data_IF_358326201907
#
_entry.id   IF_358326201907
#
_cell.length_a   1.000
_cell.length_b   1.000
_cell.length_c   1.000
_cell.angle_alpha   90.00
_cell.angle_beta   90.00
_cell.angle_gamma   90.00
#
_symmetry.space_group_name_H-M   'P 1'
#
loop_
_entity.id
_entity.type
_entity.pdbx_description
1 polymer ?
#
# COMPACT_ATOMS: atom_id res chain seq x y z
N UNK A 1 50.98 35.80 31.84
CA UNK A 1 50.57 36.03 30.34
C UNK A 1 49.70 34.66 30.21
N UNK A 2 48.72 34.11 29.26
CA UNK A 2 48.90 32.72 28.72
C UNK A 2 47.99 31.88 29.57
N UNK A 3 46.60 31.40 29.50
CA UNK A 3 45.67 30.23 30.80
C UNK A 3 45.40 29.53 30.18
N UNK A 4 45.82 28.50 31.01
CA UNK A 4 44.75 26.97 30.80
C UNK A 4 44.30 26.88 29.39
N UNK A 5 44.70 24.93 28.86
CA UNK A 5 43.82 24.67 28.06
C UNK A 5 43.10 23.32 28.82
N UNK A 6 41.26 23.64 27.86
CA UNK A 6 40.07 22.86 28.51
C UNK A 6 40.47 22.21 27.41
N UNK A 7 40.20 20.88 27.57
CA UNK A 7 40.01 19.44 27.00
C UNK A 7 38.51 19.48 26.93
N UNK A 8 37.98 19.47 25.62
CA UNK A 8 36.42 19.02 25.81
C UNK A 8 36.06 17.96 25.13
N UNK A 9 36.07 16.65 26.11
CA UNK A 9 35.49 15.42 25.85
C UNK A 9 34.33 15.44 25.76
N UNK A 10 34.02 15.35 23.98
CA UNK A 10 32.12 15.53 23.28
C UNK A 10 31.91 13.89 23.67
N UNK A 11 31.35 13.67 24.68
CA UNK A 11 30.82 11.97 24.49
C UNK A 11 29.50 12.08 24.06
N UNK A 12 29.80 11.94 22.48
CA UNK A 12 28.46 11.82 22.27
C UNK A 12 27.82 10.42 21.87
N UNK A 13 26.73 10.04 22.07
CA UNK A 13 26.14 8.81 21.06
C UNK A 13 25.61 7.63 21.96
N UNK A 14 24.74 8.08 22.75
CA UNK A 14 23.44 7.24 23.09
C UNK A 14 21.92 7.77 23.01
N UNK A 15 21.80 8.44 22.02
CA UNK A 15 20.22 8.85 22.20
C UNK A 15 19.63 9.01 20.90
N UNK A 16 20.22 7.91 19.64
CA UNK A 16 19.54 8.09 18.43
C UNK A 16 19.10 6.90 18.62
N UNK A 17 18.69 5.67 19.53
CA UNK A 17 18.37 4.42 19.37
C UNK A 17 17.03 4.45 20.07
N UNK A 18 17.30 5.32 21.23
CA UNK A 18 15.93 5.43 22.10
C UNK A 18 14.70 6.37 20.96
N UNK A 19 14.96 7.52 20.21
CA UNK A 19 14.43 8.33 19.37
C UNK A 19 13.38 7.38 18.60
N UNK A 20 14.32 6.30 17.64
CA UNK A 20 13.67 5.39 16.48
C UNK A 20 12.50 4.18 16.85
N UNK A 21 12.77 3.67 18.16
CA UNK A 21 11.52 2.96 18.73
C UNK A 21 10.84 3.72 19.65
N UNK A 22 10.63 4.72 19.47
CA UNK A 22 9.02 6.02 20.13
C UNK A 22 8.67 6.18 18.79
N UNK A 23 9.33 6.38 17.55
CA UNK A 23 8.66 6.79 16.48
C UNK A 23 7.74 5.59 15.87
N UNK A 24 8.49 4.81 16.06
CA UNK A 24 7.94 3.37 15.69
C UNK A 24 6.40 3.24 16.54
N UNK A 25 6.55 3.38 17.86
CA UNK A 25 5.89 3.07 18.56
C UNK A 25 4.32 3.71 18.58
N UNK A 26 4.84 5.37 18.02
CA UNK A 26 3.50 6.46 17.58
C UNK A 26 3.10 6.16 16.40
N UNK A 27 3.98 5.38 15.52
CA UNK A 27 3.07 4.78 13.95
C UNK A 27 2.19 3.78 14.13
N UNK A 28 2.49 2.87 15.28
CA UNK A 28 1.97 1.46 15.69
C UNK A 28 0.38 2.18 16.07
N UNK A 29 0.83 3.20 17.55
CA UNK A 29 -0.53 3.78 17.32
C UNK A 29 -1.16 4.61 16.83
N UNK A 30 -0.74 5.23 15.61
CA UNK A 30 -1.65 5.89 14.84
C UNK A 30 -1.94 4.74 13.87
N UNK A 31 -1.61 3.67 13.36
CA UNK A 31 -2.10 2.99 12.74
C UNK A 31 -3.52 2.10 13.40
N UNK A 32 -3.15 1.68 14.47
CA UNK A 32 -4.28 1.11 15.34
C UNK A 32 -5.46 2.07 15.70
N UNK A 33 -4.97 3.58 15.90
CA UNK A 33 -6.24 4.57 16.49
C UNK A 33 -7.21 4.41 14.06
N UNK A 34 -6.47 4.41 13.41
CA UNK A 34 -7.03 4.28 11.80
C UNK A 34 -7.99 3.44 11.96
N UNK A 35 -7.43 2.47 12.14
CA UNK A 35 -8.03 0.85 11.90
C UNK A 35 -9.04 0.56 12.66
N UNK A 36 -9.38 1.18 14.09
CA UNK A 36 -10.32 1.52 15.18
C UNK A 36 -11.24 2.09 14.45
N UNK A 37 -11.10 3.53 13.59
CA UNK A 37 -11.58 4.59 13.27
C UNK A 37 -12.64 3.62 11.83
N UNK A 38 -12.02 3.54 10.78
CA UNK A 38 -12.19 2.58 10.04
C UNK A 38 -13.54 1.27 10.21
N UNK A 39 -13.21 0.64 11.62
CA UNK A 39 -14.25 -0.16 12.11
C UNK A 39 -15.49 -0.01 12.51
N UNK A 40 -15.23 1.23 13.28
CA UNK A 40 -16.53 1.66 13.65
C UNK A 40 -17.40 2.87 12.24
N UNK A 41 -16.77 2.98 11.64
CA UNK A 41 -17.04 3.83 10.34
C UNK A 41 -18.34 2.65 9.49
N UNK A 42 -17.35 1.57 9.67
CA UNK A 42 -17.82 0.21 9.00
C UNK A 42 -18.95 -0.37 9.21
N UNK A 43 -19.40 -0.31 10.28
CA UNK A 43 -20.16 -0.88 11.99
C UNK A 43 -21.46 0.00 11.63
N UNK A 44 -21.07 1.19 11.68
CA UNK A 44 -22.24 2.33 11.59
C UNK A 44 -23.18 2.43 9.48
N UNK A 45 -22.27 2.18 8.93
CA UNK A 45 -22.36 2.45 7.96
C UNK A 45 -23.13 0.96 7.26
N UNK A 46 -23.02 0.05 7.68
CA UNK A 46 -23.53 -1.30 7.66
C UNK A 46 -25.03 -1.96 7.84
N UNK A 47 -25.69 -0.51 8.34
CA UNK A 47 -27.27 -0.82 8.59
C UNK A 47 -27.76 -0.14 6.87
N UNK A 48 -27.00 0.63 6.64
CA UNK A 48 -27.71 1.63 5.56
C UNK A 48 -27.70 0.77 4.19
N UNK A 49 -26.75 -0.22 4.09
CA UNK A 49 -27.23 -0.96 2.70
C UNK A 49 -25.80 -2.23 3.35
N UNK A 50 -25.80 -3.14 1.56
CA UNK A 50 -24.61 -3.90 1.29
C UNK A 50 -23.38 -3.55 0.65
N UNK A 51 -22.57 -3.15 1.59
CA UNK A 51 -21.40 -2.97 1.46
C UNK A 51 -20.79 -3.01 0.08
N UNK A 52 -20.19 -1.99 -0.58
CA UNK A 52 -19.56 -1.42 -1.24
C UNK A 52 -21.26 -0.81 -2.44
N UNK A 53 -22.21 -0.62 -1.72
CA UNK A 53 -23.59 -0.45 -2.60
C UNK A 53 -23.24 1.16 -2.23
N UNK A 54 -23.85 1.92 -3.06
CA UNK A 54 -24.04 3.71 -3.22
C UNK A 54 -24.64 4.28 -1.80
N UNK A 55 -25.43 3.39 -1.39
CA UNK A 55 -26.21 3.77 -0.03
C UNK A 55 -25.00 3.51 0.86
N UNK A 56 -24.49 2.34 1.47
CA UNK A 56 -23.42 2.28 2.14
C UNK A 56 -22.39 3.28 1.59
N UNK A 57 -21.98 3.48 0.90
CA UNK A 57 -21.04 4.82 0.72
C UNK A 57 -21.54 5.99 1.05
N UNK A 58 -22.71 6.43 0.59
CA UNK A 58 -22.98 7.35 1.22
C UNK A 58 -23.27 7.71 2.75
N UNK A 59 -23.67 6.39 3.46
CA UNK A 59 -23.54 6.54 4.66
C UNK A 59 -22.16 6.91 5.80
N UNK A 60 -20.86 6.14 5.01
CA UNK A 60 -19.48 6.07 5.05
C UNK A 60 -19.24 7.62 4.95
N UNK A 61 -19.94 8.35 3.78
CA UNK A 61 -19.19 9.70 3.53
C UNK A 61 -19.88 10.50 5.05
N UNK A 62 -21.40 10.57 5.02
CA UNK A 62 -21.78 10.95 6.79
C UNK A 62 -21.40 10.97 7.50
N UNK A 63 -20.98 9.44 8.00
CA UNK A 63 -20.14 9.09 9.07
C UNK A 63 -19.04 10.18 9.22
N UNK A 64 -17.95 10.09 8.11
CA UNK A 64 -16.80 10.68 8.16
C UNK A 64 -16.72 12.17 7.86
N UNK A 65 -18.48 12.27 7.36
CA UNK A 65 -18.40 14.19 7.61
C UNK A 65 -18.54 14.66 8.93
N UNK A 66 -19.78 13.73 9.68
CA UNK A 66 -19.95 14.25 10.90
C UNK A 66 -18.79 14.25 12.02
N UNK A 67 -18.10 13.16 11.59
CA UNK A 67 -16.57 13.04 12.48
C UNK A 67 -15.60 14.22 12.07
N UNK A 68 -15.44 14.71 11.00
CA UNK A 68 -14.66 15.61 10.44
C UNK A 68 -15.00 16.91 11.14
N UNK A 69 -16.23 17.14 11.11
CA UNK A 69 -16.99 18.47 11.83
C UNK A 69 -16.61 18.55 13.54
N UNK A 70 -16.91 17.26 13.83
CA UNK A 70 -16.52 17.94 15.00
C UNK A 70 -15.63 17.07 15.96
N UNK A 71 -14.02 16.81 15.04
CA UNK A 71 -13.14 16.90 15.46
C UNK A 71 -11.54 17.56 14.79
N UNK A 72 -10.87 18.10 15.47
CA UNK A 72 -9.76 18.88 15.28
C UNK A 72 -8.28 17.98 15.79
N UNK A 73 -7.01 18.65 15.32
CA UNK A 73 -5.92 17.81 15.60
C UNK A 73 -5.51 16.82 15.02
N UNK A 74 -4.74 15.84 16.03
CA UNK A 74 -4.67 14.32 15.22
C UNK A 74 -6.22 13.40 14.88
N UNK A 75 -7.23 13.73 15.61
CA UNK A 75 -8.29 12.70 15.32
C UNK A 75 -9.15 12.77 14.43
N UNK A 76 -9.06 14.58 13.59
CA UNK A 76 -9.49 14.96 12.29
C UNK A 76 -8.22 14.26 11.09
N UNK A 77 -7.13 14.24 11.69
CA UNK A 77 -6.21 13.40 10.41
C UNK A 77 -6.61 12.06 10.59
N UNK A 78 -6.67 11.47 11.86
CA UNK A 78 -7.10 10.28 11.74
C UNK A 78 -8.67 9.61 10.61
N UNK A 79 -9.34 10.86 11.25
CA UNK A 79 -10.17 10.72 10.47
C UNK A 79 -10.22 9.91 9.17
N UNK A 80 -9.64 11.38 8.54
CA UNK A 80 -9.67 11.82 7.07
C UNK A 80 -8.50 10.52 6.23
N UNK A 81 -7.42 10.00 7.15
CA UNK A 81 -6.87 8.66 7.25
C UNK A 81 -7.82 7.75 7.21
N UNK A 82 -8.95 7.63 7.64
CA UNK A 82 -9.85 6.16 7.69
C UNK A 82 -10.70 6.43 6.75
N UNK A 83 -11.64 7.14 6.21
CA UNK A 83 -12.04 7.45 5.24
C UNK A 83 -11.60 7.13 3.71
N UNK A 84 -9.74 7.67 3.37
CA UNK A 84 -8.91 6.87 2.54
C UNK A 84 -8.94 5.90 2.43
N UNK A 85 -8.72 5.39 3.68
CA UNK A 85 -8.42 3.92 3.93
C UNK A 85 -9.87 2.84 3.65
N UNK A 86 -10.85 3.44 3.37
CA UNK A 86 -12.16 3.08 3.09
C UNK A 86 -12.69 3.45 1.93
N UNK A 87 -11.80 4.21 0.73
CA UNK A 87 -12.00 5.02 -0.29
C UNK A 87 -12.54 5.61 -0.84
N UNK A 88 -13.31 6.56 0.48
CA UNK A 88 -14.03 7.81 0.32
C UNK A 88 -12.78 8.53 0.35
N UNK A 89 -13.78 9.89 -0.75
CA UNK A 89 -12.93 10.96 -1.20
C UNK A 89 -13.85 12.13 -0.45
N UNK A 90 -12.97 13.09 0.60
CA UNK A 90 -13.84 13.73 1.32
C UNK A 90 -13.44 15.19 1.33
N UNK A 91 -13.52 15.94 -0.11
CA UNK A 91 -12.62 16.77 -1.29
C UNK A 91 -13.10 18.06 -0.49
N UNK A 92 -14.24 18.37 0.13
CA UNK A 92 -14.37 19.65 1.12
C UNK A 92 -13.66 19.48 2.27
N UNK A 93 -12.98 18.80 2.57
CA UNK A 93 -12.06 18.68 3.83
C UNK A 93 -10.74 18.47 3.84
N UNK A 94 -9.86 18.65 2.48
CA UNK A 94 -8.67 18.48 2.04
C UNK A 94 -8.24 19.36 2.53
N UNK A 95 -8.94 20.82 2.92
CA UNK A 95 -7.71 22.11 2.86
C UNK A 95 -7.51 22.02 4.48
N UNK A 96 -8.87 21.82 5.07
CA UNK A 96 -9.09 21.68 6.48
C UNK A 96 -7.98 20.51 7.25
N UNK A 97 -7.77 19.61 6.54
CA UNK A 97 -6.92 18.80 7.16
C UNK A 97 -5.34 19.13 6.74
N UNK A 98 -5.20 19.56 5.45
CA UNK A 98 -3.63 20.40 5.22
C UNK A 98 -3.79 21.31 6.45
N UNK A 99 -4.52 22.08 7.01
CA UNK A 99 -3.77 23.08 7.60
C UNK A 99 -3.63 22.64 8.96
N UNK A 100 -4.39 21.50 9.88
CA UNK A 100 -4.15 20.65 10.71
C UNK A 100 -2.99 20.15 10.73
N UNK A 101 -2.46 19.01 9.47
CA UNK A 101 -1.08 18.85 9.42
C UNK A 101 -0.14 19.67 9.58
N UNK A 102 -0.32 21.46 8.79
CA UNK A 102 0.91 21.97 8.49
C UNK A 102 1.03 22.66 9.57
N UNK A 103 -0.17 23.05 10.87
CA UNK A 103 0.30 23.67 11.99
C UNK A 103 0.73 22.39 13.06
N UNK A 104 0.26 21.13 12.75
CA UNK A 104 0.81 20.18 13.67
C UNK A 104 2.79 20.52 13.90
N UNK A 105 2.91 19.92 14.95
CA UNK A 105 4.02 20.12 15.73
C UNK A 105 4.63 18.59 15.02
N UNK A 106 3.78 18.34 15.02
CA UNK A 106 5.05 16.10 15.03
C UNK A 106 5.06 15.94 13.58
N UNK A 107 6.01 15.39 13.04
CA UNK A 107 6.53 15.36 11.93
C UNK A 107 5.62 14.08 10.91
N UNK A 108 5.33 13.16 11.95
CA UNK A 108 4.29 11.77 11.88
C UNK A 108 2.71 12.29 11.16
N UNK A 109 2.43 13.53 11.63
CA UNK A 109 0.82 14.11 11.37
C UNK A 109 0.67 14.17 10.00
N UNK A 110 2.15 14.95 9.47
CA UNK A 110 2.49 15.97 8.12
C UNK A 110 2.41 14.60 7.30
N UNK A 111 3.28 13.52 7.28
CA UNK A 111 3.76 12.22 6.77
C UNK A 111 2.29 11.72 6.41
N UNK A 112 1.33 11.66 7.52
CA UNK A 112 0.08 10.67 7.50
C UNK A 112 -0.40 11.17 6.55
N UNK A 113 -1.00 12.49 6.55
CA UNK A 113 -1.70 13.42 5.45
C UNK A 113 -1.04 13.06 3.91
N UNK A 114 0.28 13.77 4.23
CA UNK A 114 0.78 13.54 2.59
C UNK A 114 0.65 11.66 1.51
N UNK A 115 0.57 10.88 2.86
CA UNK A 115 0.22 9.24 2.45
C UNK A 115 -1.41 9.05 1.84
N UNK A 116 -1.94 9.92 2.77
CA UNK A 116 -3.42 9.94 1.93
C UNK A 116 -3.59 10.65 1.12
N UNK A 117 -2.90 11.96 1.03
CA UNK A 117 -3.02 12.35 -0.68
C UNK A 117 -2.57 11.28 -1.74
N UNK A 118 -1.23 10.61 -1.10
CA UNK A 118 -1.24 10.22 -2.05
C UNK A 118 -2.01 8.60 -2.56
N UNK A 119 -2.33 8.29 -1.44
CA UNK A 119 -3.61 7.26 -1.73
C UNK A 119 -4.54 7.79 -2.79
N UNK A 120 -5.64 9.50 -1.87
CA UNK A 120 -6.22 10.09 -2.61
C UNK A 120 -6.51 9.98 -4.12
N UNK A 121 -4.73 10.40 -4.30
CA UNK A 121 -4.52 10.90 -6.10
C UNK A 121 -4.30 9.23 -7.45
N UNK A 122 -4.30 8.31 -6.54
CA UNK A 122 -4.73 7.02 -7.07
C UNK A 122 -6.19 6.84 -7.00
N UNK A 123 -6.71 6.84 -6.18
CA UNK A 123 -8.27 6.34 -6.21
C UNK A 123 -8.96 7.63 -7.23
N UNK A 124 -8.42 8.62 -7.31
CA UNK A 124 -9.03 9.83 -8.03
C UNK A 124 -8.45 9.31 -9.88
N UNK A 125 -7.28 8.98 -10.03
CA UNK A 125 -6.72 7.95 -11.11
C UNK A 125 -7.94 6.71 -11.67
N UNK A 126 -8.00 6.37 -10.51
CA UNK A 126 -8.91 4.78 -10.97
C UNK A 126 -10.25 5.60 -11.26
N UNK A 127 -10.89 6.48 -10.28
CA UNK A 127 -12.58 6.20 -10.47
C UNK A 127 -12.27 7.37 -12.03
N UNK A 128 -11.81 8.04 -12.33
CA UNK A 128 -11.52 8.86 -14.11
C UNK A 128 -10.96 7.63 -15.17
N UNK A 129 -11.41 6.60 -14.41
CA UNK A 129 -10.88 5.59 -15.81
C UNK A 129 -9.05 5.58 -15.97
N UNK A 130 -8.51 6.78 -16.07
CA UNK A 130 -6.93 7.16 -16.03
C UNK A 130 -6.23 6.29 -14.64
N UNK A 131 -6.82 5.13 -14.30
CA UNK A 131 -5.92 3.81 -13.49
C UNK A 131 -5.64 2.83 -14.76
N UNK A 132 -4.96 3.37 -14.93
CA UNK A 132 -4.11 2.04 -16.30
C UNK A 132 -3.47 1.12 -15.62
N UNK A 133 -3.85 0.87 -15.62
CA UNK A 133 -2.89 -0.99 -15.66
C UNK A 133 -2.28 -0.26 -16.93
N UNK A 134 -0.98 -0.11 -17.22
CA UNK A 134 -0.26 0.25 -18.44
C UNK A 134 -0.63 -0.45 -19.38
N UNK A 135 -0.81 -0.35 -20.48
CA UNK A 135 -1.62 -0.77 -21.96
C UNK A 135 -0.78 -1.84 -21.89
N UNK A 136 -1.65 -3.53 -22.10
CA UNK A 136 -0.96 -4.38 -22.23
C UNK A 136 -0.24 -4.55 -23.50
N UNK A 137 1.12 -4.61 -23.14
CA UNK A 137 2.30 -4.42 -24.13
C UNK A 137 2.20 -5.78 -24.62
N UNK A 138 1.46 -6.31 -25.83
CA UNK A 138 1.43 -7.72 -26.18
C UNK A 138 2.39 -8.24 -27.31
N UNK A 139 3.74 -6.41 -27.65
CA UNK A 139 4.52 -7.48 -28.69
C UNK A 139 5.45 -6.48 -27.73
N UNK A 140 6.30 -7.46 -27.14
CA UNK A 140 7.94 -7.23 -26.44
C UNK A 140 8.63 -8.16 -26.47
N UNK A 141 8.96 -8.97 -27.08
CA UNK A 141 10.34 -10.21 -27.16
C UNK A 141 10.20 -11.34 -26.57
N UNK A 142 10.38 -11.86 -28.01
CA UNK A 142 10.53 -13.64 -27.99
C UNK A 142 12.23 -13.61 -27.36
N UNK A 143 12.64 -14.23 -26.54
CA UNK A 143 13.55 -14.59 -26.22
C UNK A 143 14.42 -14.04 -24.96
N UNK A 144 14.22 -14.43 -23.96
CA UNK A 144 15.50 -14.96 -22.85
C UNK A 144 14.53 -16.24 -22.41
N UNK A 145 15.91 -17.31 -22.35
CA UNK A 145 15.72 -18.12 -21.06
C UNK A 145 16.21 -18.39 -19.77
N UNK A 146 15.77 -18.04 -18.74
CA UNK A 146 16.28 -17.60 -17.61
C UNK A 146 16.20 -18.69 -16.74
N UNK A 147 17.21 -19.36 -15.79
CA UNK A 147 17.18 -20.33 -15.15
C UNK A 147 16.24 -19.93 -13.83
N UNK A 148 15.66 -20.81 -13.93
CA UNK A 148 14.00 -20.47 -12.68
C UNK A 148 14.20 -20.43 -11.37
N UNK A 149 15.10 -19.97 -10.71
CA UNK A 149 15.80 -20.08 -9.52
C UNK A 149 16.44 -18.87 -9.16
N UNK A 150 17.32 -17.62 -10.28
CA UNK A 150 17.94 -16.70 -9.66
C UNK A 150 17.08 -15.41 -10.08
N UNK A 151 16.06 -14.76 -9.52
CA UNK A 151 15.50 -13.13 -9.66
C UNK A 151 16.76 -12.02 -9.90
N UNK A 152 16.50 -11.80 -10.05
CA UNK A 152 17.16 -10.33 -10.33
C UNK A 152 17.23 -9.40 -9.61
N UNK A 153 18.22 -8.50 -9.20
CA UNK A 153 18.42 -7.87 -8.03
C UNK A 153 17.29 -6.87 -8.07
N UNK A 154 16.38 -6.37 -8.86
CA UNK A 154 15.15 -5.72 -8.51
C UNK A 154 13.89 -6.60 -8.11
N UNK A 155 14.08 -7.96 -8.38
CA UNK A 155 12.65 -8.90 -8.55
C UNK A 155 13.57 -9.51 -6.44
N UNK A 156 14.33 -9.62 -6.75
CA UNK A 156 15.08 -9.72 -4.80
C UNK A 156 14.62 -8.87 -3.93
N UNK A 157 14.90 -7.59 -4.32
CA UNK A 157 14.22 -6.44 -3.58
C UNK A 157 12.81 -6.22 -3.45
N UNK A 158 12.41 -6.75 -4.38
CA UNK A 158 10.92 -6.86 -3.93
C UNK A 158 10.14 -8.00 -3.03
N UNK A 159 10.79 -9.16 -3.50
CA UNK A 159 10.80 -10.18 -2.42
C UNK A 159 11.01 -9.79 -0.76
N UNK A 160 12.13 -8.62 -1.02
CA UNK A 160 12.57 -8.87 0.69
C UNK A 160 11.47 -7.77 1.08
N UNK A 161 10.83 -6.96 0.51
CA UNK A 161 9.54 -5.99 0.75
C UNK A 161 8.67 -6.12 -0.29
N UNK A 162 7.63 -7.18 -0.14
CA UNK A 162 6.39 -7.08 -1.03
C UNK A 162 5.45 -5.93 -0.55
N UNK A 163 5.36 -5.30 0.31
CA UNK A 163 4.15 -4.49 0.30
C UNK A 163 4.58 -3.07 0.01
N UNK A 164 5.26 -2.37 -1.43
CA UNK A 164 5.37 -1.60 -1.94
C UNK A 164 4.05 -1.31 -2.75
N UNK A 165 4.04 -0.05 -3.35
CA UNK A 165 2.62 0.62 -4.12
C UNK A 165 3.07 0.26 -5.62
N UNK A 166 4.20 0.27 -6.01
CA UNK A 166 4.54 -0.24 -7.34
C UNK A 166 5.56 -1.29 -7.47
N UNK A 167 5.77 -1.97 -8.18
CA UNK A 167 6.44 -3.17 -8.35
C UNK A 167 7.70 -2.27 -8.99
N UNK A 168 8.91 -2.78 -9.66
CA UNK A 168 9.84 -2.63 -10.23
C UNK A 168 9.66 -2.21 -11.68
N UNK A 169 10.25 -1.75 -11.98
CA UNK A 169 10.54 -0.45 -13.50
C UNK A 169 10.11 -1.64 -14.87
N UNK A 170 10.49 -3.01 -14.70
CA UNK A 170 10.63 -3.86 -15.79
C UNK A 170 9.77 -4.97 -15.34
N UNK A 171 8.58 -4.82 -14.26
CA UNK A 171 7.63 -5.08 -14.36
C UNK A 171 6.43 -4.61 -15.20
N UNK A 172 5.94 -6.22 -16.51
CA UNK A 172 4.85 -5.78 -17.64
C UNK A 172 3.32 -6.73 -17.41
N UNK A 173 2.36 -5.88 -17.50
CA UNK A 173 1.28 -6.82 -17.18
C UNK A 173 1.12 -7.71 -17.68
N UNK A 174 0.38 -8.94 -17.73
CA UNK A 174 0.15 -10.10 -18.54
C UNK A 174 -0.88 -10.44 -18.80
N UNK A 175 -1.97 -9.84 -17.81
CA UNK A 175 -3.02 -9.87 -17.60
C UNK A 175 -4.16 -8.34 -17.47
N UNK A 176 -5.36 -8.24 -17.73
CA UNK A 176 -6.02 -7.04 -17.21
C UNK A 176 -6.14 -7.41 -15.78
N UNK A 177 -6.45 -6.37 -15.04
CA UNK A 177 -6.81 -6.25 -13.72
C UNK A 177 -7.82 -7.33 -13.46
N UNK A 178 -7.90 -8.29 -12.94
CA UNK A 178 -9.43 -9.02 -12.12
C UNK A 178 -10.00 -8.67 -11.18
N UNK A 179 -10.83 -8.01 -11.19
CA UNK A 179 -11.86 -8.18 -9.45
C UNK A 179 -12.09 -9.65 -9.36
N UNK A 180 -11.64 -10.25 -8.11
CA UNK A 180 -11.88 -11.28 -6.96
C UNK A 180 -12.38 -10.65 -5.81
N UNK A 181 -13.59 -11.21 -5.70
CA UNK A 181 -14.54 -10.97 -4.65
C UNK A 181 -14.32 -12.60 -3.52
N UNK A 182 -14.01 -11.97 -2.19
CA UNK A 182 -13.41 -13.16 -1.93
C UNK A 182 -14.53 -13.08 -0.66
N UNK A 183 -15.18 -11.91 -0.20
CA UNK A 183 -16.39 -11.75 0.62
C UNK A 183 -17.07 -10.76 -0.13
N UNK A 184 -18.92 -10.68 0.59
CA UNK A 184 -18.90 -9.23 0.11
C UNK A 184 -18.38 -7.99 0.30
N UNK A 185 -17.13 -8.19 0.81
CA UNK A 185 -16.30 -6.88 1.57
C UNK A 185 -14.94 -6.82 1.32
N UNK A 186 -14.66 -7.81 0.30
CA UNK A 186 -13.06 -8.09 0.59
C UNK A 186 -13.23 -8.02 -1.06
N UNK A 187 -13.24 -7.01 -2.24
CA UNK A 187 -12.78 -6.92 -3.49
C UNK A 187 -11.24 -7.01 -3.49
N UNK A 188 -10.40 -8.07 -4.01
CA UNK A 188 -8.85 -8.20 -4.19
C UNK A 188 -9.18 -7.84 -5.37
N UNK A 189 -8.35 -6.45 -6.59
CA UNK A 189 -7.90 -6.82 -7.57
C UNK A 189 -6.96 -7.07 -7.71
N UNK A 190 -6.52 -8.29 -8.54
CA UNK A 190 -5.53 -9.23 -9.19
C UNK A 190 -5.14 -8.61 -10.34
N UNK A 191 -3.54 -8.65 -10.60
CA UNK A 191 -2.60 -8.38 -11.86
C UNK A 191 -1.82 -9.25 -11.87
N UNK A 192 -1.56 -10.30 -12.98
CA UNK A 192 -0.32 -10.25 -12.86
C UNK A 192 0.85 -10.19 -13.70
N UNK A 193 2.14 -10.05 -12.87
CA UNK A 193 3.08 -9.19 -14.02
C UNK A 193 3.96 -10.44 -14.34
N UNK A 194 4.78 -10.09 -15.33
CA UNK A 194 6.32 -10.61 -15.45
C UNK A 194 7.90 -9.59 -15.67
N UNK A 195 8.69 -10.08 -14.92
CA UNK A 195 9.59 -8.65 -14.67
C UNK A 195 10.07 -9.96 -16.54
N UNK A 196 10.97 -8.83 -17.12
CA UNK A 196 11.59 -9.02 -18.88
C UNK A 196 13.07 -9.19 -18.54
N UNK A 197 14.07 -9.16 -17.15
CA UNK A 197 15.20 -9.36 -16.90
C UNK A 197 14.93 -10.45 -16.50
N UNK A 198 14.11 -11.54 -15.13
CA UNK A 198 14.56 -12.28 -14.89
C UNK A 198 13.56 -13.60 -14.95
N UNK A 199 12.48 -13.11 -15.86
CA UNK A 199 11.22 -14.08 -16.39
C UNK A 199 10.21 -14.12 -15.12
N UNK A 200 10.16 -14.04 -13.86
CA UNK A 200 9.94 -13.91 -12.59
C UNK A 200 8.62 -13.73 -13.00
N UNK A 201 7.26 -14.45 -12.27
CA UNK A 201 6.40 -13.64 -12.46
C UNK A 201 5.54 -13.53 -10.89
N UNK A 202 4.63 -12.16 -11.09
CA UNK A 202 4.50 -11.74 -9.74
C UNK A 202 3.36 -11.78 -9.66
N UNK A 203 2.34 -11.11 -8.66
CA UNK A 203 0.68 -11.50 -8.60
C UNK A 203 1.01 -10.35 -7.93
N UNK A 204 0.13 -8.57 -8.64
CA UNK A 204 -0.24 -7.98 -7.90
C UNK A 204 -1.40 -7.62 -6.94
N UNK A 205 -1.74 -7.33 -6.07
CA UNK A 205 -2.92 -7.80 -5.47
C UNK A 205 -3.30 -6.41 -4.41
N UNK A 206 -4.22 -5.86 -4.88
CA UNK A 206 -4.55 -4.60 -4.00
C UNK A 206 -6.46 -4.45 -3.47
N UNK A 207 -6.68 -4.36 -2.20
CA UNK A 207 -8.09 -4.36 -1.98
C UNK A 207 -8.37 -3.20 -1.24
N UNK A 208 -9.23 -2.28 -1.21
CA UNK A 208 -10.13 -1.48 -0.49
C UNK A 208 -9.35 -0.64 1.00
N UNK A 209 -9.62 -1.94 1.66
CA UNK A 209 -8.81 -2.03 2.91
C UNK A 209 -7.30 -2.34 3.45
N UNK A 210 -6.61 -2.22 2.58
CA UNK A 210 -4.86 -2.50 2.49
C UNK A 210 -4.67 -1.03 1.95
N UNK A 211 -3.65 -0.72 3.05
CA UNK A 211 -3.02 0.86 2.06
C UNK A 211 -1.63 0.16 1.40
N UNK A 212 -1.37 -1.20 1.53
CA UNK A 212 -0.44 -1.30 0.31
C UNK A 212 -1.02 -2.17 -0.41
N UNK A 213 0.29 -2.16 -1.57
CA UNK A 213 -0.59 -3.24 -2.78
C UNK A 213 0.36 -4.28 -2.79
N UNK A 214 0.22 -5.54 -2.24
CA UNK A 214 0.84 -6.90 -1.95
C UNK A 214 1.05 -7.42 -3.36
N UNK A 215 2.63 -7.69 -3.40
CA UNK A 215 3.15 -8.10 -4.17
C UNK A 215 3.44 -9.77 -3.91
N UNK A 216 3.23 -10.41 -4.61
CA UNK A 216 3.26 -12.08 -4.65
C UNK A 216 4.05 -12.97 -5.56
N UNK A 217 5.55 -13.39 -5.45
CA UNK A 217 5.89 -14.00 -6.13
C UNK A 217 5.38 -15.69 -6.74
N UNK A 218 5.26 -15.74 -7.98
CA UNK A 218 4.59 -17.03 -8.52
C UNK A 218 5.80 -18.01 -9.25
N UNK A 219 6.59 -18.75 -8.08
CA UNK A 219 7.56 -19.72 -8.57
C UNK A 219 6.66 -20.65 -9.42
N UNK A 220 7.31 -20.66 -10.68
CA UNK A 220 7.08 -21.03 -11.80
C UNK A 220 6.97 -23.02 -11.50
N UNK A 221 6.19 -24.05 -10.71
CA UNK A 221 6.49 -24.97 -10.66
C UNK A 221 6.49 -25.55 -12.09
N UNK A 222 8.18 -26.57 -12.30
CA UNK A 222 8.14 -26.58 -14.03
C UNK A 222 7.62 -28.24 -13.09
N UNK A 223 6.48 -28.29 -13.33
CA UNK A 223 6.72 -29.87 -13.22
C UNK A 223 7.35 -31.17 -14.26
N UNK A 224 8.38 -31.02 -13.92
CA UNK A 224 9.43 -31.55 -14.38
C UNK A 224 8.53 -33.60 -14.65
N UNK A 225 7.98 -33.46 -15.85
CA UNK A 225 7.06 -34.99 -16.45
C UNK A 225 8.53 -35.57 -16.51
N UNK A 226 8.65 -36.51 -15.41
CA UNK A 226 9.34 -37.46 -16.17
C UNK A 226 8.90 -38.37 -16.74
N UNK A 227 9.40 -38.43 -17.97
CA UNK A 227 8.83 -39.13 -18.85
C UNK A 227 9.23 -40.77 -18.39
N UNK A 228 7.94 -41.50 -17.95
CA UNK A 228 9.20 -43.45 -17.98
C UNK A 228 9.01 -43.67 -19.11
N UNK A 229 10.29 -44.07 -18.80
CA UNK A 229 10.67 -44.79 -20.43
C UNK A 229 10.10 -45.82 -20.86
N UNK A 230 9.57 -46.39 -21.84
CA UNK A 230 9.31 -47.56 -22.25
C UNK A 230 9.97 -47.95 -23.37
N UNK A 231 11.47 -48.25 -23.08
CA UNK A 231 12.17 -48.96 -23.81
C UNK A 231 11.52 -50.37 -24.07
N UNK A 232 11.40 -51.29 -25.16
CA UNK A 232 11.10 -52.30 -26.13
C UNK A 232 12.42 -53.36 -25.71
N UNK A 233 11.90 -54.58 -24.86
CA UNK A 233 12.34 -55.99 -25.59
C UNK A 233 11.72 -57.22 -25.96
N UNK A 234 11.10 -57.21 -26.68
CA UNK A 234 11.36 -58.35 -27.84
C UNK A 234 10.43 -59.46 -27.59
#
# INVERSE_FOLDING_TARGET
>A
MAPAGRRWNVSGNDNSESTGGAVLARLTSLRHEIRRASRRANALAACAGRLGSEAYRAALAEVFDDWMINSIGQQQLVCFASAAELGILLEQHVDRCFATAMQSEGQLLRVLYWAVMRRWDFYRRLRAGDGQCLPVQADLVAGASPNPQALCADCARLSEDPRRGTGHSRLYALSAASRRHYSSHLAVLRCEHRCSTGGARWVMSCHAGDPFVGWTLRCGSTRQASQPGMHVVA
#
